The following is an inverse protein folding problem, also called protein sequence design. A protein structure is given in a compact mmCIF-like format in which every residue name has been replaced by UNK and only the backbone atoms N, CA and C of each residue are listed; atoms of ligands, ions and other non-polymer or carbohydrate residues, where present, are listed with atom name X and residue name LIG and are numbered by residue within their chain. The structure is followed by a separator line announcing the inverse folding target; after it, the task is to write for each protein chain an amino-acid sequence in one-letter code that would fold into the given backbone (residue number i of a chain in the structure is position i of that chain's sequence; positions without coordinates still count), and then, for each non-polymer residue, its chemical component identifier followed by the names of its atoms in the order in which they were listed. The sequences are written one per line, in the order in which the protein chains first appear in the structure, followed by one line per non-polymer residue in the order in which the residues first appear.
data_IF_246261138959
#
_entry.id   IF_246261138959
#
_cell.length_a   1.000
_cell.length_b   1.000
_cell.length_c   1.000
_cell.angle_alpha   90.00
_cell.angle_beta   90.00
_cell.angle_gamma   90.00
#
_symmetry.space_group_name_H-M   'P 1'
#
loop_
_entity.id
_entity.type
_entity.pdbx_description
1 polymer ?
#
# COMPACT_ATOMS: atom_id res chain seq x y z
N UNK A 1 -14.63 -5.56 -14.88
CA UNK A 1 -13.74 -6.25 -14.04
C UNK A 1 -13.03 -5.74 -13.44
N UNK A 2 -12.89 -6.11 -12.91
CA UNK A 2 -11.69 -5.33 -12.12
C UNK A 2 -11.46 -5.97 -11.37
N UNK A 3 -10.76 -6.63 -11.05
CA UNK A 3 -10.35 -7.13 -10.33
C UNK A 3 -9.13 -6.17 -10.25
N UNK A 4 -8.98 -6.62 -9.20
CA UNK A 4 -7.45 -6.12 -8.52
C UNK A 4 -7.04 -6.62 -7.52
N UNK A 5 -6.53 -8.00 -8.18
CA UNK A 5 -5.66 -8.31 -7.20
C UNK A 5 -4.18 -8.02 -8.02
N UNK A 6 -3.64 -6.72 -7.61
CA UNK A 6 -2.49 -6.27 -7.32
C UNK A 6 -1.42 -6.97 -6.72
N UNK A 7 -0.18 -7.17 -7.24
CA UNK A 7 1.01 -7.93 -6.67
C UNK A 7 1.41 -6.59 -5.44
N UNK A 8 2.17 -6.68 -4.35
CA UNK A 8 2.88 -6.46 -3.80
C UNK A 8 3.44 -5.24 -4.10
N UNK A 9 4.49 -5.67 -5.14
CA UNK A 9 4.94 -4.67 -5.92
C UNK A 9 4.12 -3.34 -6.61
N UNK A 10 3.49 -3.99 -7.32
CA UNK A 10 2.27 -3.24 -7.66
C UNK A 10 1.16 -1.88 -6.50
N UNK A 11 1.21 -2.67 -5.54
CA UNK A 11 0.70 -2.04 -3.99
C UNK A 11 1.71 -0.50 -3.45
N UNK A 12 3.09 -1.54 -3.50
CA UNK A 12 4.05 -0.21 -3.42
C UNK A 12 3.89 0.63 -3.98
N UNK A 13 4.15 1.08 -5.37
CA UNK A 13 4.31 1.30 -6.67
C UNK A 13 2.76 2.39 -6.50
N UNK A 14 1.63 1.81 -6.55
CA UNK A 14 0.71 3.14 -5.78
C UNK A 14 0.67 3.77 -5.06
N UNK A 15 1.40 3.17 -3.99
CA UNK A 15 1.35 4.08 -2.51
C UNK A 15 2.58 5.17 -2.93
N UNK A 16 3.36 5.23 -3.98
CA UNK A 16 4.50 5.95 -3.98
C UNK A 16 3.89 7.39 -4.88
N UNK A 17 2.94 7.05 -5.83
CA UNK A 17 1.86 7.80 -6.76
C UNK A 17 0.94 8.77 -5.97
N UNK A 18 0.61 7.61 -4.65
CA UNK A 18 -0.04 8.54 -3.63
C UNK A 18 0.35 9.69 -2.61
N UNK A 19 1.77 9.57 -3.05
CA UNK A 19 2.14 10.44 -2.38
C UNK A 19 3.18 10.24 -0.82
N UNK A 20 3.05 8.46 -0.60
CA UNK A 20 4.04 8.16 0.47
C UNK A 20 5.30 8.08 0.02
N UNK A 21 5.88 8.41 0.64
CA UNK A 21 7.50 8.43 0.65
C UNK A 21 8.35 6.69 0.88
N UNK A 22 9.22 6.23 -0.10
CA UNK A 22 9.95 4.99 -0.30
C UNK A 22 9.78 4.55 1.28
N UNK A 23 10.69 5.67 1.84
CA UNK A 23 11.19 5.64 3.07
C UNK A 23 10.36 5.12 4.61
N UNK A 24 9.11 5.85 4.66
CA UNK A 24 7.98 5.48 4.70
C UNK A 24 7.77 3.93 4.62
N UNK A 25 7.71 3.47 3.78
CA UNK A 25 7.28 1.99 2.98
C UNK A 25 7.98 1.14 3.66
N UNK A 26 9.61 1.71 3.65
CA UNK A 26 10.57 1.20 4.04
C UNK A 26 10.33 0.78 5.86
N UNK A 27 10.33 1.57 6.54
CA UNK A 27 9.83 1.05 7.73
C UNK A 27 8.91 0.82 8.32
N UNK A 28 7.54 0.93 7.65
CA UNK A 28 6.54 0.23 8.19
C UNK A 28 6.43 -1.55 7.60
N UNK A 29 7.40 -1.62 6.52
CA UNK A 29 7.74 -3.08 5.96
C UNK A 29 8.79 -3.94 7.58
N UNK A 30 9.29 -2.87 7.20
CA UNK A 30 10.55 -3.29 8.41
C UNK A 30 9.65 -3.69 9.74
N UNK A 31 9.04 -3.07 10.37
CA UNK A 31 8.32 -3.13 11.63
C UNK A 31 6.87 -4.57 11.02
N UNK A 32 6.37 -4.83 10.29
CA UNK A 32 5.52 -5.32 10.03
C UNK A 32 5.40 -6.26 8.93
N UNK A 33 6.53 -6.32 8.44
CA UNK A 33 6.41 -7.30 7.36
C UNK A 33 6.00 -6.86 5.89
N UNK A 34 6.72 -7.02 5.01
CA UNK A 34 6.17 -7.28 3.52
C UNK A 34 5.28 -7.78 3.01
N UNK A 35 3.88 -7.41 3.62
CA UNK A 35 2.64 -7.63 3.08
C UNK A 35 2.00 -7.24 2.54
N UNK A 36 0.74 -7.80 2.26
CA UNK A 36 -0.49 -7.06 1.94
C UNK A 36 -1.13 -6.06 3.01
N UNK A 37 -1.12 -6.58 4.08
CA UNK A 37 -1.58 -6.30 5.51
C UNK A 37 -1.20 -4.95 5.64
N UNK A 38 0.52 -4.91 5.70
CA UNK A 38 0.96 -4.03 5.63
C UNK A 38 0.59 -2.31 4.67
N UNK A 39 0.53 -3.14 3.35
CA UNK A 39 0.08 -2.37 2.39
C UNK A 39 -0.83 -1.15 2.58
N UNK A 40 -2.08 -2.19 2.80
CA UNK A 40 -3.11 -1.78 2.70
C UNK A 40 -3.73 -0.42 4.45
N UNK A 41 -2.55 -0.97 5.47
CA UNK A 41 -2.82 0.23 6.77
C UNK A 41 -2.07 1.22 6.49
N UNK A 42 -1.08 1.25 5.21
CA UNK A 42 -0.18 2.91 5.20
C UNK A 42 -1.33 3.43 4.26
N UNK A 43 -2.31 2.83 2.82
CA UNK A 43 -3.32 3.35 2.20
C UNK A 43 -4.05 3.71 2.87
N UNK A 44 -4.78 3.16 4.33
CA UNK A 44 -5.54 3.66 4.79
C UNK A 44 -5.38 4.75 5.77
N UNK A 45 -3.82 4.71 5.93
CA UNK A 45 -3.17 5.86 6.64
C UNK A 45 -3.19 7.31 5.78
N UNK A 46 -3.52 7.39 4.57
CA UNK A 46 -2.91 7.96 3.43
C UNK A 46 -3.86 8.84 2.68
N UNK A 47 -5.16 7.82 2.63
CA UNK A 47 -6.71 8.18 2.17
C UNK A 47 -7.80 7.36 2.56
N UNK A 48 -7.42 6.83 3.43
CA UNK A 48 -8.95 6.30 4.70
C UNK A 48 -9.67 5.01 3.81
N UNK A 49 -9.07 4.66 2.65
CA UNK A 49 -9.64 3.40 1.92
C UNK A 49 -9.24 2.47 2.65
N UNK A 50 -9.74 1.17 2.22
CA UNK A 50 -9.58 -0.02 3.03
C UNK A 50 -8.71 -1.06 2.33
N UNK A 51 -8.97 -0.69 1.06
CA UNK A 51 -8.27 -1.28 0.00
C UNK A 51 -8.34 -0.93 -1.64
N UNK A 52 -6.56 -1.07 -2.40
CA UNK A 52 -6.58 -0.65 -3.46
C UNK A 52 -7.75 -1.06 -4.29
N UNK A 53 -8.65 -1.51 -3.96
CA UNK A 53 -10.06 -1.89 -4.82
C UNK A 53 -10.85 -0.58 -4.76
N UNK A 54 -10.54 0.15 -4.01
CA UNK A 54 -11.22 1.82 -3.75
C UNK A 54 -10.38 2.58 -4.69
N UNK A 55 -9.44 2.53 -4.88
CA UNK A 55 -9.19 3.97 -5.62
C UNK A 55 -9.84 3.82 -7.09
#
# INVERSE_FOLDING_TARGET
MTTTNLSINEMWDTLLELGVSEQTLQVVTDINGYNEQAMKDILYSVTGYNDFDQL
#
